data_IF_645370397385
#
_entry.id   IF_645370397385
#
_cell.length_a   1.000
_cell.length_b   1.000
_cell.length_c   1.000
_cell.angle_alpha   90.00
_cell.angle_beta   90.00
_cell.angle_gamma   90.00
#
_symmetry.space_group_name_H-M   'P 1'
#
loop_
_entity.id
_entity.type
_entity.pdbx_description
1 polymer ?
#
# COMPACT_ATOMS: atom_id res chain seq x y z
N UNK A 1 -14.67 10.32 45.74
CA UNK A 1 -14.93 11.54 45.02
C UNK A 1 -12.93 11.56 44.44
N UNK A 2 -13.03 10.34 43.05
CA UNK A 2 -11.36 10.54 42.51
C UNK A 2 -11.68 11.39 41.02
N UNK A 3 -10.96 12.55 40.96
CA UNK A 3 -11.00 12.80 40.28
C UNK A 3 -10.28 12.34 38.50
N UNK A 4 -10.72 12.52 37.48
CA UNK A 4 -10.53 12.10 36.52
C UNK A 4 -9.52 13.15 35.78
N UNK A 5 -8.75 12.92 35.31
CA UNK A 5 -7.35 13.82 34.50
C UNK A 5 -8.10 14.16 32.92
N UNK A 6 -8.23 15.62 32.68
CA UNK A 6 -8.97 15.99 31.33
C UNK A 6 -7.63 15.49 30.38
N UNK A 7 -8.59 14.64 29.35
CA UNK A 7 -7.71 14.54 28.34
C UNK A 7 -7.44 15.87 26.89
N UNK A 8 -5.63 16.24 26.82
CA UNK A 8 -5.61 17.33 25.63
C UNK A 8 -6.28 16.85 24.40
N UNK A 9 -6.57 17.80 23.25
CA UNK A 9 -7.60 18.01 22.25
C UNK A 9 -6.42 17.28 21.11
N UNK A 10 -6.49 16.30 20.54
CA UNK A 10 -5.78 15.88 18.92
C UNK A 10 -5.52 17.79 18.13
N UNK A 11 -5.36 18.48 18.26
CA UNK A 11 -4.76 19.29 17.36
C UNK A 11 -3.37 19.78 18.17
N UNK A 12 -3.24 20.01 19.30
CA UNK A 12 -2.27 20.28 20.06
C UNK A 12 -0.59 19.41 19.46
N UNK A 13 -0.63 18.22 18.41
CA UNK A 13 0.04 16.90 18.65
C UNK A 13 0.95 17.12 16.86
N UNK A 14 -0.36 17.91 16.50
CA UNK A 14 0.26 17.76 14.77
C UNK A 14 0.92 19.14 14.47
N UNK A 15 1.10 20.03 15.22
CA UNK A 15 2.02 21.21 14.87
C UNK A 15 3.70 21.00 15.24
N UNK A 16 4.18 20.29 16.07
CA UNK A 16 5.53 20.14 16.22
C UNK A 16 6.68 19.24 15.40
N UNK A 17 6.12 18.54 13.99
CA UNK A 17 7.23 18.41 13.39
C UNK A 17 7.74 18.77 11.98
N UNK A 18 6.88 20.02 11.78
CA UNK A 18 7.40 20.46 10.60
C UNK A 18 9.05 21.50 10.47
N UNK A 19 9.50 21.63 11.02
CA UNK A 19 10.60 22.17 11.49
C UNK A 19 11.98 21.44 11.29
N UNK A 20 12.47 21.05 10.38
CA UNK A 20 14.17 20.55 10.14
C UNK A 20 14.67 19.94 9.47
N UNK A 21 14.98 20.58 8.10
CA UNK A 21 16.42 20.08 7.42
C UNK A 21 16.58 20.64 6.36
N UNK A 22 17.71 21.46 5.85
CA UNK A 22 17.98 21.37 4.59
C UNK A 22 20.20 21.53 4.95
N UNK A 23 20.02 20.56 4.11
CA UNK A 23 21.38 21.29 3.65
C UNK A 23 22.31 20.86 2.33
N UNK A 24 22.36 21.75 1.09
CA UNK A 24 23.36 21.72 0.45
C UNK A 24 24.39 20.88 -0.85
N UNK A 25 24.53 21.59 -1.83
CA UNK A 25 25.52 20.46 -3.21
C UNK A 25 26.67 21.22 -2.44
N UNK A 26 28.17 20.08 -3.04
CA UNK A 26 29.33 20.53 -3.90
C UNK A 26 29.20 19.17 -4.53
N UNK A 27 30.40 19.98 -5.65
CA UNK A 27 31.01 19.60 -7.12
C UNK A 27 32.84 19.22 -6.91
N UNK A 28 32.79 18.56 -7.58
CA UNK A 28 33.87 18.28 -8.29
C UNK A 28 34.46 17.19 -9.84
N UNK A 29 35.29 18.24 -10.76
CA UNK A 29 35.39 17.33 -12.10
C UNK A 29 36.96 18.37 -12.30
N UNK A 30 37.53 17.81 -13.34
CA UNK A 30 38.14 16.91 -13.66
C UNK A 30 39.78 17.02 -13.92
N UNK A 31 40.62 15.41 -14.56
CA UNK A 31 41.42 15.69 -16.06
C UNK A 31 42.69 14.96 -16.04
N UNK A 32 42.77 14.12 -17.10
CA UNK A 32 43.58 13.18 -18.09
C UNK A 32 44.93 13.96 -18.51
N UNK A 33 45.74 12.95 -19.37
CA UNK A 33 45.68 11.86 -19.92
C UNK A 33 47.09 11.40 -20.28
N UNK A 34 47.83 10.06 -20.61
CA UNK A 34 48.24 9.53 -21.72
C UNK A 34 48.96 8.50 -21.25
N UNK A 35 49.01 6.78 -22.24
CA UNK A 35 49.41 6.92 -23.74
C UNK A 35 49.10 6.00 -24.16
N UNK A 36 49.64 6.08 -25.73
CA UNK A 36 49.24 4.98 -26.77
C UNK A 36 49.38 2.99 -25.95
N UNK A 37 48.76 2.51 -26.74
CA UNK A 37 49.06 1.19 -27.76
C UNK A 37 47.77 0.56 -27.96
N UNK A 38 48.13 -0.09 -29.47
CA UNK A 38 47.44 -0.79 -30.58
C UNK A 38 46.80 -1.72 -30.00
N UNK A 39 45.69 -2.05 -30.10
CA UNK A 39 45.08 -3.66 -29.92
C UNK A 39 43.92 -3.52 -30.73
N UNK A 40 43.91 -4.41 -32.10
CA UNK A 40 42.78 -4.82 -32.63
C UNK A 40 42.82 -6.34 -32.09
N UNK A 41 41.13 -5.85 -30.92
CA UNK A 41 40.44 -7.02 -30.28
C UNK A 41 39.12 -7.10 -30.68
N UNK A 42 38.52 -7.58 -31.60
CA UNK A 42 36.84 -7.66 -31.81
C UNK A 42 36.29 -7.98 -30.21
N UNK A 43 35.87 -6.91 -29.71
CA UNK A 43 35.30 -7.46 -28.34
C UNK A 43 33.90 -7.34 -28.85
N UNK A 44 33.24 -8.15 -28.89
CA UNK A 44 31.35 -7.85 -29.01
C UNK A 44 30.93 -7.07 -27.79
N UNK A 45 31.02 -5.64 -27.45
CA UNK A 45 30.41 -4.74 -26.55
C UNK A 45 29.20 -4.79 -26.61
N UNK A 46 28.58 -5.78 -26.57
CA UNK A 46 27.26 -5.50 -25.71
C UNK A 46 27.17 -5.27 -24.28
N UNK A 47 27.40 -3.98 -23.95
CA UNK A 47 27.63 -3.56 -22.64
C UNK A 47 26.93 -2.74 -22.12
N UNK A 48 25.67 -2.38 -21.74
CA UNK A 48 25.13 -1.38 -20.59
C UNK A 48 25.42 -0.17 -21.32
N UNK A 49 24.22 -0.12 -22.19
CA UNK A 49 23.99 1.07 -22.34
C UNK A 49 22.15 1.17 -22.02
N UNK A 50 21.17 0.33 -22.37
CA UNK A 50 20.03 -0.23 -22.11
C UNK A 50 19.73 -0.13 -20.44
N UNK A 51 20.88 -0.33 -19.44
CA UNK A 51 20.48 -0.34 -17.87
C UNK A 51 20.11 1.06 -17.80
N UNK A 52 20.82 1.85 -18.26
CA UNK A 52 21.36 3.39 -18.03
C UNK A 52 20.22 4.17 -18.65
N UNK A 53 19.53 3.98 -19.45
CA UNK A 53 18.55 4.92 -20.29
C UNK A 53 17.11 3.87 -19.93
N UNK A 54 17.00 2.86 -19.21
CA UNK A 54 15.39 1.93 -18.66
C UNK A 54 15.53 2.64 -17.64
N UNK A 55 16.97 2.72 -16.64
CA UNK A 55 16.60 3.64 -15.66
C UNK A 55 16.47 4.83 -15.47
N UNK A 56 16.68 5.62 -16.90
CA UNK A 56 15.87 6.98 -16.37
C UNK A 56 14.63 7.22 -17.05
N UNK A 57 14.34 5.65 -17.44
CA UNK A 57 12.50 6.21 -18.19
C UNK A 57 11.96 5.82 -16.63
N UNK A 58 11.79 5.02 -16.46
CA UNK A 58 11.07 4.46 -15.06
C UNK A 58 11.38 5.17 -13.73
N UNK A 59 10.75 6.67 -14.18
CA UNK A 59 10.59 7.55 -12.80
C UNK A 59 9.47 6.82 -11.94
N UNK A 60 9.70 6.87 -10.41
CA UNK A 60 8.69 6.64 -9.85
C UNK A 60 7.87 7.85 -8.78
N UNK A 61 7.08 7.38 -8.87
CA UNK A 61 5.83 8.63 -8.46
C UNK A 61 5.76 8.30 -6.73
N UNK A 62 5.91 9.11 -5.85
CA UNK A 62 5.50 8.87 -4.52
C UNK A 62 4.11 8.68 -4.48
N UNK A 63 3.29 7.88 -4.07
CA UNK A 63 1.71 7.89 -3.60
C UNK A 63 1.47 7.65 -1.81
N UNK A 64 0.13 7.66 -1.27
CA UNK A 64 -0.31 7.50 -0.25
C UNK A 64 -1.10 5.92 -0.19
N UNK A 65 -1.35 5.05 0.22
CA UNK A 65 -2.33 4.22 0.53
C UNK A 65 -2.97 3.66 1.77
N UNK A 66 -4.10 3.95 1.68
CA UNK A 66 -4.89 3.90 2.82
C UNK A 66 -5.35 1.97 3.06
N UNK A 67 -5.37 1.31 3.76
CA UNK A 67 -6.31 0.21 4.01
C UNK A 67 -7.10 0.42 5.44
N UNK A 68 -8.32 -0.18 5.14
CA UNK A 68 -9.62 -0.44 6.04
C UNK A 68 -9.87 -1.40 6.16
N UNK A 69 -9.90 -1.83 7.54
CA UNK A 69 -10.45 -3.27 7.94
C UNK A 69 -12.00 -2.82 8.21
N UNK A 70 -12.70 -3.55 8.23
CA UNK A 70 -14.00 -3.52 9.04
C UNK A 70 -14.61 -5.04 9.53
N UNK A 71 -15.17 -5.00 10.73
CA UNK A 71 -15.78 -6.38 11.32
C UNK A 71 -17.19 -5.62 11.41
N UNK A 72 -17.71 -6.33 10.47
CA UNK A 72 -19.60 -6.34 10.70
C UNK A 72 -20.07 -6.69 11.74
N UNK A 73 -21.50 -6.42 11.81
CA UNK A 73 -22.06 -7.42 12.50
C UNK A 73 -22.68 -8.16 12.17
N UNK A 74 -23.36 -9.26 12.77
CA UNK A 74 -22.94 -10.83 12.22
C UNK A 74 -25.00 -11.21 11.54
N UNK A 75 -25.86 -9.80 12.06
CA UNK A 75 -26.42 -9.54 11.21
C UNK A 75 -27.24 -8.57 10.06
N UNK A 76 -26.01 -8.55 9.30
CA UNK A 76 -25.42 -7.49 8.10
C UNK A 76 -26.45 -8.13 6.80
N UNK A 77 -27.64 -7.16 6.41
CA UNK A 77 -27.81 -7.69 5.20
C UNK A 77 -27.50 -7.69 4.11
N UNK A 78 -27.29 -7.74 2.75
CA UNK A 78 -26.74 -7.66 1.56
C UNK A 78 -27.29 -6.61 1.22
N UNK A 79 -28.25 -5.91 1.83
CA UNK A 79 -29.07 -4.16 1.30
C UNK A 79 -28.32 -3.37 2.13
N UNK A 80 -27.65 -3.57 3.56
CA UNK A 80 -27.08 -2.79 3.95
C UNK A 80 -25.82 -3.18 3.84
N UNK A 81 -24.89 -4.50 3.41
CA UNK A 81 -23.64 -4.37 3.19
C UNK A 81 -23.32 -3.28 1.90
N UNK A 82 -24.45 -3.69 0.91
CA UNK A 82 -24.40 -3.03 0.06
C UNK A 82 -24.20 -1.64 0.08
N UNK A 83 -25.45 -0.87 0.59
CA UNK A 83 -25.24 0.86 0.80
C UNK A 83 -24.08 0.47 1.94
N UNK A 84 -23.48 0.12 3.14
CA UNK A 84 -22.43 0.40 3.42
C UNK A 84 -21.27 0.64 2.04
N UNK A 85 -21.03 0.07 1.59
CA UNK A 85 -20.08 -0.03 0.42
C UNK A 85 -20.05 0.65 -0.81
N UNK A 86 -21.05 1.34 -0.91
CA UNK A 86 -21.41 2.37 -2.30
C UNK A 86 -21.49 3.59 -1.60
N UNK A 87 -21.69 3.69 -0.18
CA UNK A 87 -20.87 5.62 0.55
C UNK A 87 -19.80 5.21 0.54
N UNK A 88 -19.08 4.19 0.76
CA UNK A 88 -17.74 3.83 1.09
C UNK A 88 -16.76 4.01 0.00
N UNK A 89 -17.07 3.75 -1.72
CA UNK A 89 -17.04 3.83 -2.74
C UNK A 89 -17.37 5.27 -3.02
N UNK A 90 -18.34 6.22 -3.09
CA UNK A 90 -18.62 7.29 -3.68
C UNK A 90 -18.00 8.45 -2.63
N UNK A 91 -17.04 8.06 -1.75
CA UNK A 91 -16.30 8.91 -0.97
C UNK A 91 -15.10 9.40 -1.68
N UNK A 92 -14.54 8.66 -2.65
CA UNK A 92 -13.70 9.17 -3.86
C UNK A 92 -14.13 10.42 -4.34
N UNK A 93 -15.50 9.98 -4.41
CA UNK A 93 -15.99 11.38 -6.06
C UNK A 93 -16.61 12.81 -5.00
N UNK A 94 -16.75 12.32 -3.51
CA UNK A 94 -17.42 13.31 -2.54
C UNK A 94 -15.99 14.31 -2.01
N UNK A 95 -14.60 14.04 -2.54
CA UNK A 95 -13.32 14.37 -2.08
C UNK A 95 -11.93 14.34 -2.77
N UNK A 96 -11.34 15.28 -2.79
CA UNK A 96 -10.67 15.84 -3.61
C UNK A 96 -9.12 14.90 -2.94
N UNK A 97 -8.41 14.31 -3.82
CA UNK A 97 -6.98 13.53 -3.28
C UNK A 97 -7.06 12.56 -3.13
N UNK A 98 -8.48 11.51 -3.13
CA UNK A 98 -8.31 10.20 -3.74
C UNK A 98 -8.39 9.75 -5.18
N UNK A 99 -7.39 9.05 -5.55
CA UNK A 99 -7.27 8.81 -7.06
C UNK A 99 -7.55 7.36 -6.91
N UNK A 100 -7.51 6.59 -6.59
CA UNK A 100 -8.24 5.22 -6.32
C UNK A 100 -9.19 4.38 -5.12
N UNK A 101 -9.93 3.97 -5.54
CA UNK A 101 -10.66 2.99 -4.68
C UNK A 101 -11.07 1.73 -4.62
N UNK A 102 -10.72 0.49 -4.43
CA UNK A 102 -11.33 -0.91 -4.90
C UNK A 102 -11.90 -1.28 -2.99
N UNK A 103 -12.67 -1.77 -2.73
CA UNK A 103 -13.67 -2.59 -1.45
C UNK A 103 -14.27 -3.67 -2.24
N UNK A 104 -14.19 -4.68 -1.02
CA UNK A 104 -14.97 -5.71 -0.66
C UNK A 104 -15.31 -6.61 0.22
N UNK A 105 -15.99 -7.36 0.00
CA UNK A 105 -15.98 -8.72 1.42
C UNK A 105 -14.68 -9.60 1.23
N UNK A 106 -14.06 -9.50 2.27
CA UNK A 106 -13.09 -10.72 2.49
C UNK A 106 -13.24 -12.45 2.52
N UNK A 107 -12.76 -12.81 1.38
CA UNK A 107 -13.50 -14.20 1.05
C UNK A 107 -12.43 -15.03 1.93
N UNK A 108 -11.23 -14.93 2.94
CA UNK A 108 -10.51 -15.97 3.59
C UNK A 108 -11.01 -15.67 4.78
N UNK A 109 -10.71 -16.68 6.07
CA UNK A 109 -11.21 -16.85 7.29
C UNK A 109 -9.58 -16.25 7.53
N UNK A 110 -10.16 -15.76 8.74
CA UNK A 110 -8.62 -14.20 9.48
C UNK A 110 -8.84 -14.23 10.87
N UNK A 111 -8.04 -14.11 11.76
CA UNK A 111 -8.01 -14.87 12.85
C UNK A 111 -8.76 -13.86 13.62
N UNK A 112 -8.50 -12.58 13.16
CA UNK A 112 -9.21 -11.39 13.87
C UNK A 112 -10.90 -10.67 13.39
N UNK A 113 -11.42 -11.31 12.21
CA UNK A 113 -12.96 -11.96 12.37
C UNK A 113 -12.84 -10.47 11.44
N UNK A 114 -12.12 -9.90 10.63
CA UNK A 114 -12.56 -9.16 9.65
C UNK A 114 -13.63 -9.30 8.35
N UNK A 115 -14.15 -8.71 8.32
CA UNK A 115 -15.11 -9.20 7.17
C UNK A 115 -15.19 -8.30 5.87
N UNK A 116 -14.67 -7.02 5.61
CA UNK A 116 -14.79 -6.36 4.70
C UNK A 116 -13.33 -5.52 4.85
N UNK A 117 -12.71 -5.32 3.69
CA UNK A 117 -11.82 -4.02 3.81
C UNK A 117 -11.90 -3.14 2.72
N UNK A 118 -11.21 -2.04 2.75
CA UNK A 118 -11.20 -0.77 1.83
C UNK A 118 -9.91 -0.69 1.76
N UNK A 119 -9.46 -0.17 0.17
CA UNK A 119 -8.44 0.23 -0.19
C UNK A 119 -8.71 1.47 -0.82
N UNK A 120 -7.85 3.08 -0.35
CA UNK A 120 -7.63 3.70 -1.32
C UNK A 120 -6.62 3.85 -1.57
N UNK A 121 -6.25 5.08 -2.54
CA UNK A 121 -4.85 5.61 -3.14
C UNK A 121 -4.86 7.17 -3.11
N UNK A 122 -4.43 8.17 -2.55
CA UNK A 122 -4.45 9.42 -2.66
C UNK A 122 -2.58 9.92 -3.36
N UNK A 123 -3.32 10.95 -3.88
CA UNK A 123 -1.81 11.71 -4.34
C UNK A 123 -1.03 12.28 -3.68
N UNK A 124 -1.27 12.78 -2.36
CA UNK A 124 -0.38 12.97 -1.54
C UNK A 124 -0.23 12.67 0.15
N UNK A 125 0.72 13.15 1.07
CA UNK A 125 0.22 12.99 2.51
C UNK A 125 -0.60 13.85 3.12
N UNK A 126 -0.98 14.83 2.44
CA UNK A 126 -1.64 16.31 2.83
C UNK A 126 -3.23 16.12 2.63
N UNK A 127 -3.47 14.98 1.46
CA UNK A 127 -4.66 14.62 1.57
C UNK A 127 -4.97 13.40 2.40
N UNK A 128 -4.21 12.37 2.63
CA UNK A 128 -4.92 11.72 4.03
C UNK A 128 -5.38 12.45 5.00
N UNK A 129 -4.52 12.95 5.62
CA UNK A 129 -4.12 14.18 6.63
C UNK A 129 -6.13 14.89 6.32
N UNK A 130 -6.29 15.11 5.59
CA UNK A 130 -7.62 16.46 4.83
C UNK A 130 -8.58 15.03 5.02
N UNK A 131 -8.75 13.77 4.62
CA UNK A 131 -9.12 13.00 4.83
C UNK A 131 -10.46 12.58 5.67
N UNK A 132 -8.95 12.65 6.77
CA UNK A 132 -9.65 12.05 8.51
C UNK A 132 -10.07 13.06 8.84
N UNK A 133 -10.29 14.32 8.62
CA UNK A 133 -11.37 15.53 9.09
C UNK A 133 -12.52 16.15 8.25
N UNK A 134 -12.66 15.10 7.15
CA UNK A 134 -14.06 15.64 6.12
C UNK A 134 -14.61 15.13 6.82
N UNK A 135 -15.78 15.75 6.83
CA UNK A 135 -17.53 15.94 7.48
C UNK A 135 -17.96 15.08 6.27
N UNK A 136 -17.87 15.31 4.73
CA UNK A 136 -18.82 13.86 4.37
C UNK A 136 -18.26 12.52 4.79
N UNK A 137 -17.06 12.43 4.51
CA UNK A 137 -16.24 11.09 4.74
C UNK A 137 -17.18 10.67 6.55
N UNK A 138 -16.59 11.72 7.45
CA UNK A 138 -17.32 11.22 8.69
C UNK A 138 -18.80 11.07 8.95
N UNK A 139 -19.66 12.08 7.76
CA UNK A 139 -20.68 11.67 7.87
C UNK A 139 -21.32 10.10 7.15
N UNK A 140 -20.58 9.72 6.13
CA UNK A 140 -20.57 8.08 5.71
C UNK A 140 -20.35 7.23 6.96
N UNK A 141 -18.84 7.47 7.92
CA UNK A 141 -18.84 6.54 8.51
C UNK A 141 -20.75 6.52 9.91
N UNK A 142 -20.54 7.32 10.60
CA UNK A 142 -21.34 7.83 11.31
C UNK A 142 -22.90 7.15 10.92
N UNK A 143 -23.39 7.14 9.07
CA UNK A 143 -24.68 7.23 8.71
C UNK A 143 -24.64 5.34 8.37
N UNK A 144 -23.37 4.89 7.52
CA UNK A 144 -23.42 4.08 6.80
C UNK A 144 -22.28 2.66 7.46
N UNK A 145 -21.54 2.85 8.19
CA UNK A 145 -20.57 2.47 8.84
C UNK A 145 -20.92 1.80 10.21
N UNK A 146 -20.79 2.21 10.86
CA UNK A 146 -20.97 2.40 12.58
C UNK A 146 -22.14 2.09 13.01
N UNK A 147 -23.36 1.98 12.00
CA UNK A 147 -24.44 0.97 12.39
C UNK A 147 -24.21 -0.43 12.21
N UNK A 148 -23.55 -0.67 11.17
CA UNK A 148 -23.37 -1.97 11.00
C UNK A 148 -21.77 -2.76 11.19
N UNK A 149 -20.91 -1.71 11.42
CA UNK A 149 -19.17 -2.11 11.66
C UNK A 149 -19.14 -1.63 13.49
N UNK A 150 -18.74 -2.55 13.99
CA UNK A 150 -18.25 -2.41 15.39
C UNK A 150 -16.52 -2.11 15.50
N UNK A 151 -15.86 -2.33 14.33
CA UNK A 151 -14.76 -2.33 14.43
C UNK A 151 -14.13 -1.97 13.03
N UNK A 152 -12.90 -0.35 13.06
CA UNK A 152 -12.92 0.10 12.46
C UNK A 152 -11.10 -0.08 13.22
N UNK A 153 -10.26 -0.64 12.00
CA UNK A 153 -8.73 -0.36 11.81
C UNK A 153 -8.13 -0.13 10.51
N UNK A 154 -7.14 1.05 10.67
CA UNK A 154 -6.83 1.62 9.90
C UNK A 154 -5.02 1.39 9.83
N UNK A 155 -4.82 1.62 8.35
CA UNK A 155 -3.59 1.28 7.85
C UNK A 155 -3.02 2.13 7.03
N UNK A 156 -1.78 3.29 6.82
CA UNK A 156 -1.66 4.52 6.10
C UNK A 156 -0.12 4.38 5.83
N UNK A 157 0.31 4.47 4.29
CA UNK A 157 1.55 4.42 4.28
C UNK A 157 2.06 4.63 3.05
N UNK A 158 3.29 5.64 2.77
CA UNK A 158 3.95 5.90 1.74
C UNK A 158 4.49 4.22 0.54
N UNK A 159 4.19 4.59 -0.75
CA UNK A 159 5.07 3.45 -1.46
C UNK A 159 4.72 4.50 -2.80
N UNK A 160 6.07 3.81 -3.34
CA UNK A 160 6.17 4.42 -5.10
C UNK A 160 5.69 3.29 -5.96
N UNK A 161 5.22 3.91 -7.24
CA UNK A 161 4.93 3.04 -8.43
C UNK A 161 5.44 3.70 -9.69
N UNK A 162 5.92 3.10 -10.82
CA UNK A 162 5.72 3.97 -11.88
C UNK A 162 5.09 5.03 -12.20
N UNK A 163 6.27 6.36 -12.38
CA UNK A 163 5.15 7.53 -12.95
C UNK A 163 4.48 7.50 -14.17
N UNK A 164 3.76 6.75 -14.51
CA UNK A 164 2.26 6.36 -15.29
C UNK A 164 0.79 6.89 -14.98
N UNK A 165 0.18 7.00 -15.90
CA UNK A 165 -1.59 7.19 -15.33
C UNK A 165 -1.65 6.18 -14.77
N UNK A 166 -1.09 4.92 -16.04
CA UNK A 166 -2.38 3.59 -15.38
C UNK A 166 -1.89 3.03 -14.32
N UNK A 167 -0.82 2.90 -13.48
CA UNK A 167 -0.17 2.29 -12.42
C UNK A 167 -0.55 3.81 -11.36
N UNK A 168 -0.73 4.77 -11.32
CA UNK A 168 -0.49 5.44 -10.47
C UNK A 168 -2.00 5.51 -10.15
N UNK A 169 -3.01 5.55 -10.98
CA UNK A 169 -4.90 6.11 -10.88
C UNK A 169 -5.37 4.68 -10.84
N UNK A 170 -4.43 3.73 -11.07
CA UNK A 170 -4.70 2.45 -11.09
C UNK A 170 -6.12 1.76 -11.92
N UNK A 171 -6.04 2.46 -13.29
CA UNK A 171 -6.48 2.42 -14.31
C UNK A 171 -6.07 1.64 -15.69
N UNK A 172 -6.89 0.39 -16.36
CA UNK A 172 -6.44 -0.13 -17.34
C UNK A 172 -7.38 -1.37 -17.26
N UNK A 173 -7.12 -2.25 -18.43
CA UNK A 173 -7.48 -3.35 -18.02
C UNK A 173 -7.31 -4.35 -17.29
N UNK A 174 -5.89 -4.17 -17.11
CA UNK A 174 -5.35 -5.19 -16.10
C UNK A 174 -5.86 -4.52 -14.47
N UNK A 175 -6.20 -3.23 -14.14
CA UNK A 175 -6.56 -2.99 -12.84
C UNK A 175 -8.63 -3.37 -12.91
N UNK A 176 -9.41 -3.15 -13.81
CA UNK A 176 -10.57 -3.15 -14.08
C UNK A 176 -11.51 -4.91 -12.87
N UNK A 177 -10.47 -5.77 -12.65
CA UNK A 177 -10.60 -6.90 -12.03
C UNK A 177 -9.60 -7.77 -11.62
N UNK A 178 -9.65 -8.58 -10.82
CA UNK A 178 -8.61 -9.62 -9.89
C UNK A 178 -9.26 -9.13 -8.70
N UNK A 179 -7.86 -9.79 -8.10
CA UNK A 179 -7.93 -9.76 -6.40
C UNK A 179 -7.02 -8.37 -5.69
N UNK A 180 -7.67 -7.98 -4.46
CA UNK A 180 -6.60 -7.41 -3.60
C UNK A 180 -6.39 -8.12 -2.43
N UNK A 181 -4.86 -8.20 -2.68
CA UNK A 181 -4.18 -8.93 -1.21
C UNK A 181 -3.80 -8.00 -0.45
N UNK A 182 -4.34 -7.93 0.86
CA UNK A 182 -3.90 -7.35 1.59
C UNK A 182 -2.80 -7.48 2.74
N UNK A 183 -1.59 -7.27 3.07
CA UNK A 183 -0.69 -7.42 4.26
C UNK A 183 -0.39 -6.57 5.38
N UNK A 184 -0.95 -7.02 6.67
CA UNK A 184 -0.86 -6.06 7.40
C UNK A 184 0.34 -6.47 8.32
N UNK A 185 1.42 -5.75 9.10
CA UNK A 185 2.61 -6.52 9.68
C UNK A 185 3.17 -5.58 10.89
N UNK A 186 2.75 -5.93 11.56
CA UNK A 186 3.60 -5.91 13.34
C UNK A 186 5.06 -6.45 13.84
N UNK A 187 6.02 -5.70 13.12
CA UNK A 187 7.37 -5.88 13.37
C UNK A 187 8.23 -5.64 14.73
N UNK A 188 9.02 -6.66 14.85
CA UNK A 188 9.11 -6.79 16.45
C UNK A 188 9.94 -5.27 16.59
N UNK A 189 9.94 -4.39 17.64
CA UNK A 189 10.59 -3.43 17.87
C UNK A 189 12.02 -3.24 17.72
N UNK A 190 12.81 -4.43 17.97
CA UNK A 190 13.92 -4.58 18.09
C UNK A 190 14.53 -5.56 16.50
N UNK A 191 13.92 -5.80 15.34
CA UNK A 191 13.92 -5.85 14.61
C UNK A 191 15.40 -4.69 13.49
N UNK A 192 16.24 -5.61 13.23
CA UNK A 192 17.30 -4.68 12.31
C UNK A 192 16.40 -4.07 11.18
N UNK A 193 16.81 -2.99 10.88
CA UNK A 193 16.27 -1.86 9.99
C UNK A 193 17.08 -2.36 8.64
N UNK A 194 18.18 -2.94 8.26
CA UNK A 194 18.55 -3.81 7.44
C UNK A 194 17.46 -4.79 6.96
N UNK A 195 17.46 -5.91 7.81
CA UNK A 195 16.16 -7.04 7.34
C UNK A 195 14.96 -6.82 7.45
N UNK A 196 14.02 -5.33 7.49
CA UNK A 196 13.06 -5.30 7.39
C UNK A 196 13.30 -4.58 6.00
N UNK A 197 14.09 -3.58 5.52
CA UNK A 197 14.31 -3.27 4.39
C UNK A 197 14.64 -4.91 3.24
N UNK A 198 15.14 -5.40 3.44
CA UNK A 198 15.88 -6.54 2.94
C UNK A 198 14.30 -7.50 2.38
N UNK A 199 13.73 -7.75 3.56
CA UNK A 199 12.29 -8.42 3.71
C UNK A 199 11.33 -7.75 2.19
N UNK A 200 11.35 -6.51 3.04
CA UNK A 200 10.26 -5.75 2.11
C UNK A 200 10.67 -5.24 0.17
N UNK A 201 12.16 -5.40 0.12
CA UNK A 201 13.19 -4.91 -1.00
C UNK A 201 12.77 -6.04 -1.74
N UNK A 202 12.60 -8.08 -0.88
CA UNK A 202 12.82 -9.22 -1.94
C UNK A 202 10.62 -9.33 -2.90
N UNK A 203 9.27 -8.31 -1.36
CA UNK A 203 8.48 -8.46 -1.81
C UNK A 203 8.29 -7.90 -3.21
N UNK A 204 8.74 -6.81 -3.02
CA UNK A 204 8.51 -5.92 -4.07
C UNK A 204 9.08 -6.78 -5.57
N UNK A 205 10.45 -7.13 -5.69
CA UNK A 205 11.12 -7.98 -6.63
C UNK A 205 9.75 -8.54 -7.24
N UNK A 206 8.89 -9.42 -6.38
CA UNK A 206 7.95 -10.74 -7.03
C UNK A 206 6.81 -10.04 -8.10
N UNK A 207 6.59 -8.42 -8.31
CA UNK A 207 5.83 -7.68 -9.23
C UNK A 207 6.59 -7.91 -10.12
N UNK A 208 8.26 -7.71 -11.28
CA UNK A 208 9.11 -7.84 -11.65
C UNK A 208 9.22 -9.64 -12.13
N UNK A 209 8.99 -10.60 -11.10
CA UNK A 209 9.16 -11.99 -11.62
C UNK A 209 8.70 -12.45 -11.83
N UNK A 210 7.13 -11.90 -11.59
CA UNK A 210 5.83 -13.15 -11.93
C UNK A 210 4.85 -11.52 -12.23
N UNK A 211 5.12 -10.54 -13.78
CA UNK A 211 4.39 -10.42 -13.83
C UNK A 211 3.14 -10.46 -14.76
N UNK A 212 3.02 -12.36 -14.97
CA UNK A 212 1.68 -12.97 -15.52
C UNK A 212 0.47 -13.24 -14.22
N UNK A 213 1.35 -12.99 -12.93
CA UNK A 213 0.16 -13.16 -11.80
C UNK A 213 -0.13 -12.00 -10.88
N UNK A 214 1.12 -10.91 -10.80
CA UNK A 214 1.02 -9.49 -10.12
C UNK A 214 1.02 -8.56 -11.41
N UNK A 215 -0.06 -7.42 -11.07
CA UNK A 215 -0.44 -6.39 -11.54
C UNK A 215 0.69 -5.10 -11.08
N UNK A 216 0.68 -4.94 -9.73
CA UNK A 216 1.08 -4.06 -8.65
C UNK A 216 1.48 -4.42 -7.17
N UNK A 217 2.49 -4.33 -7.09
CA UNK A 217 2.88 -4.39 -5.27
C UNK A 217 3.37 -3.18 -4.82
N UNK A 218 2.80 -2.76 -3.73
CA UNK A 218 2.94 -1.41 -2.94
C UNK A 218 3.39 -1.97 -1.63
N UNK A 219 3.74 -1.26 -0.86
CA UNK A 219 4.31 -1.44 0.61
C UNK A 219 4.97 -0.10 1.33
N UNK A 220 4.69 -0.11 2.14
CA UNK A 220 5.66 0.82 3.50
C UNK A 220 5.26 1.07 4.69
N UNK A 221 6.58 1.70 5.17
CA UNK A 221 5.76 1.85 7.00
C UNK A 221 4.83 2.46 7.16
N UNK A 222 4.18 1.87 8.26
CA UNK A 222 2.78 2.79 8.68
C UNK A 222 2.85 4.36 9.54
N UNK A 223 2.24 5.05 8.86
CA UNK A 223 2.17 6.91 9.03
C UNK A 223 1.58 6.98 10.52
N UNK A 224 0.71 5.98 11.38
CA UNK A 224 -0.13 6.01 12.14
C UNK A 224 0.23 5.38 13.08
N UNK A 225 1.53 5.09 13.72
CA UNK A 225 2.27 4.05 14.38
C UNK A 225 1.39 4.11 16.07
N UNK A 226 0.57 5.62 16.28
CA UNK A 226 0.57 5.82 17.41
C UNK A 226 -0.88 4.70 17.99
N UNK A 227 -1.53 4.68 17.08
CA UNK A 227 -3.22 4.14 16.87
C UNK A 227 -3.38 2.70 15.68
N UNK A 228 -2.08 1.87 16.08
CA UNK A 228 -2.45 0.91 14.87
C UNK A 228 -1.08 -0.05 15.30
N UNK A 229 -1.87 -1.15 16.00
CA UNK A 229 -1.47 -2.24 15.93
C UNK A 229 -0.01 -2.96 14.68
N UNK A 230 -0.48 -2.63 13.55
CA UNK A 230 0.44 -2.60 12.52
C UNK A 230 1.49 -2.04 12.26
N UNK A 231 2.73 -2.15 12.25
CA UNK A 231 4.01 -1.33 11.72
C UNK A 231 3.97 -1.42 10.23
N UNK A 232 3.78 -2.12 9.23
CA UNK A 232 4.06 -1.93 8.09
C UNK A 232 2.86 -2.31 7.23
N UNK A 233 2.51 -2.33 5.92
CA UNK A 233 1.67 -3.02 5.17
C UNK A 233 2.07 -3.42 3.69
N UNK A 234 1.62 -3.70 2.72
CA UNK A 234 1.65 -4.22 1.33
C UNK A 234 0.02 -4.58 1.02
N UNK A 235 0.42 -4.34 -0.34
CA UNK A 235 -0.96 -4.42 -1.21
C UNK A 235 -0.77 -5.08 -2.98
N UNK A 236 -1.10 -6.37 -2.77
CA UNK A 236 -1.05 -7.16 -4.37
C UNK A 236 -1.54 -7.36 -5.19
N UNK A 237 -1.83 -6.58 -5.93
CA UNK A 237 -3.13 -6.72 -6.98
C UNK A 237 -2.75 -7.86 -7.94
N UNK A 238 -3.65 -8.32 -7.94
CA UNK A 238 -3.53 -9.83 -9.07
C UNK A 238 -4.49 -9.92 -10.12
N UNK A 239 -3.80 -10.46 -10.88
CA UNK A 239 -4.82 -10.21 -12.65
C UNK A 239 -6.22 -11.13 -12.48
N UNK A 240 -5.88 -11.90 -11.66
CA UNK A 240 -7.19 -12.67 -11.11
C UNK A 240 -7.16 -13.56 -10.03
N UNK A 241 -8.01 -14.43 -9.41
CA UNK A 241 -7.77 -15.29 -8.27
C UNK A 241 -7.58 -16.77 -8.80
N UNK A 242 -6.98 -17.01 -10.03
CA UNK A 242 -5.95 -18.37 -9.91
C UNK A 242 -4.56 -17.74 -10.10
N UNK A 243 -4.46 -16.35 -10.77
CA UNK A 243 -2.74 -16.12 -10.31
C UNK A 243 -3.00 -15.85 -9.36
N UNK A 244 -3.65 -15.43 -7.91
CA UNK A 244 -3.67 -14.84 -6.62
C UNK A 244 -3.69 -16.51 -6.02
N UNK A 245 -3.88 -17.33 -6.52
CA UNK A 245 -3.79 -18.99 -5.88
C UNK A 245 -2.29 -19.37 -6.06
N UNK A 246 -2.00 -19.36 -7.65
CA UNK A 246 -1.00 -19.68 -7.81
C UNK A 246 0.28 -19.00 -7.29
N UNK A 247 0.09 -17.59 -6.89
CA UNK A 247 0.96 -16.75 -6.22
C UNK A 247 1.05 -17.67 -4.41
N UNK A 248 0.06 -18.02 -4.03
CA UNK A 248 0.09 -18.36 -2.45
C UNK A 248 0.71 -19.71 -2.56
N UNK A 249 0.78 -20.56 -3.77
CA UNK A 249 1.71 -22.01 -4.11
C UNK A 249 3.03 -21.84 -4.29
N UNK A 250 3.54 -20.26 -4.56
CA UNK A 250 5.03 -19.89 -5.31
C UNK A 250 6.13 -20.36 -4.48
N UNK A 251 6.64 -20.66 -4.83
CA UNK A 251 7.98 -20.89 -3.54
C UNK A 251 8.94 -20.09 -3.40
N UNK A 252 9.34 -18.83 -3.99
CA UNK A 252 9.57 -17.93 -3.82
C UNK A 252 9.13 -16.84 -2.40
N UNK A 253 7.60 -16.74 -3.08
CA UNK A 253 7.17 -15.99 -2.09
C UNK A 253 6.86 -16.85 -0.77
N UNK A 254 6.76 -18.51 -0.57
CA UNK A 254 7.13 -18.89 1.11
C UNK A 254 8.24 -18.50 1.70
N UNK A 255 9.38 -18.90 0.47
CA UNK A 255 10.93 -18.75 0.79
C UNK A 255 10.97 -17.28 1.47
N UNK A 256 10.64 -16.01 1.27
CA UNK A 256 10.75 -14.82 1.68
C UNK A 256 9.94 -14.55 3.17
N UNK A 257 8.64 -15.06 3.34
CA UNK A 257 7.69 -15.30 4.29
C UNK A 257 8.84 -16.18 5.49
N UNK A 258 9.14 -17.22 5.29
CA UNK A 258 9.63 -18.22 5.94
C UNK A 258 10.61 -17.13 6.66
N UNK A 259 11.51 -17.44 6.18
CA UNK A 259 13.07 -16.55 5.96
C UNK A 259 13.82 -15.14 6.61
N UNK A 260 12.67 -14.11 5.83
CA UNK A 260 12.96 -12.44 6.25
C UNK A 260 11.82 -12.34 7.21
N UNK A 261 9.89 -12.41 6.72
CA UNK A 261 9.76 -12.09 7.71
C UNK A 261 9.26 -12.48 8.80
N UNK A 262 8.84 -13.96 8.79
CA UNK A 262 8.38 -14.74 9.94
C UNK A 262 9.70 -14.29 11.47
N UNK A 263 10.98 -14.48 10.98
CA UNK A 263 11.61 -13.86 11.93
C UNK A 263 11.69 -12.34 12.60
N UNK A 264 11.20 -11.72 12.23
CA UNK A 264 10.72 -10.27 12.62
C UNK A 264 9.95 -10.24 12.73
N UNK A 265 8.60 -10.59 12.47
CA UNK A 265 7.04 -10.83 12.77
C UNK A 265 6.96 -10.75 13.76
N UNK A 266 6.17 -9.78 14.95
CA UNK A 266 5.29 -10.36 15.94
C UNK A 266 4.09 -10.78 15.37
N UNK A 267 3.37 -10.18 14.58
CA UNK A 267 2.28 -10.28 14.55
C UNK A 267 1.61 -9.97 12.68
N UNK A 268 1.04 -10.98 12.09
CA UNK A 268 0.76 -10.46 10.62
C UNK A 268 -0.72 -10.97 10.18
N UNK A 269 -1.75 -10.12 9.79
CA UNK A 269 -2.67 -10.58 9.15
C UNK A 269 -2.78 -10.16 7.48
N UNK A 270 -3.07 -10.89 6.57
CA UNK A 270 -3.20 -11.06 5.33
C UNK A 270 -4.91 -11.69 5.20
N UNK A 271 -5.37 -10.79 4.46
CA UNK A 271 -6.75 -10.73 3.81
C UNK A 271 -6.85 -10.46 2.46
N UNK A 272 -7.84 -11.27 1.50
CA UNK A 272 -7.79 -10.56 0.12
C UNK A 272 -9.97 -10.36 -0.14
N UNK A 273 -10.08 -9.62 -1.19
CA UNK A 273 -11.13 -9.73 -1.76
C UNK A 273 -11.10 -9.64 -3.32
N UNK A 274 -11.94 -9.90 -4.00
CA UNK A 274 -11.86 -10.41 -5.75
C UNK A 274 -12.75 -8.57 -5.76
N UNK A 275 -12.25 -8.17 -6.78
CA UNK A 275 -12.94 -6.72 -7.17
C UNK A 275 -13.40 -6.81 -8.42
N UNK A 276 -14.76 -6.35 -8.26
CA UNK A 276 -15.56 -6.24 -9.06
C UNK A 276 -15.40 -5.16 -9.57
N UNK A 277 -15.60 -5.30 -11.43
CA UNK A 277 -15.93 -4.16 -12.33
C UNK A 277 -16.89 -3.17 -11.87
N UNK A 278 -16.39 -2.02 -11.40
CA UNK A 278 -17.11 -0.65 -11.85
C UNK A 278 -18.19 -0.77 -12.79
N UNK A 279 -19.82 -1.04 -12.47
CA UNK A 279 -21.11 -0.51 -13.39
C UNK A 279 -21.41 -2.43 -14.16
N UNK A 280 -21.01 -3.21 -13.43
CA UNK A 280 -21.43 -4.51 -14.19
C UNK A 280 -22.80 -4.67 -13.59
N UNK A 281 -23.04 -4.52 -11.99
CA UNK A 281 -24.18 -4.36 -11.45
C UNK A 281 -24.11 -2.76 -11.06
N UNK A 282 -25.17 -2.03 -11.72
CA UNK A 282 -25.13 -0.95 -10.29
C UNK A 282 -25.43 -1.59 -8.67
N UNK A 283 -24.21 -1.75 -8.22
CA UNK A 283 -24.00 -2.83 -7.15
C UNK A 283 -25.28 -2.33 -6.02
#
# INVERSE_FOLDING_TARGET
MDSVPKRQSFEERYSAAAQNAVPTRSSLHPRNPSTRSIWVRVRVRVRVRYASELLLLYRERKIVEHICLLKAKDDLSDEQEKDMLDYLYTSQYQMGGIIATTLGRIENQNPDGYTHAVFMRFQRKEDIARFYQNSSYLGVLENHVMPHCHVLTNVDYESEVEDDILPIFRKGEDFNYGVEYMILIAIDENAPREQIDDALGDLEKLEVELPSLIVQCTQGANLNISDSEYTHAAVVRFRSAEAFNMFLGDSKYRDIWASKFQPITQKALAVHFPVDPVGTEIM
#
